data_IF_185491438228
#
_entry.id   IF_185491438228
#
_cell.length_a   1.000
_cell.length_b   1.000
_cell.length_c   1.000
_cell.angle_alpha   90.00
_cell.angle_beta   90.00
_cell.angle_gamma   90.00
#
_symmetry.space_group_name_H-M   'P 1'
#
loop_
_entity.id
_entity.type
_entity.pdbx_description
1 polymer ?
#
# COMPACT_ATOMS: atom_id res chain seq x y z
N UNK A 1 -14.03 11.93 -1.34
CA UNK A 1 -12.97 11.44 -0.10
C UNK A 1 -13.92 11.11 1.41
N UNK A 2 -14.31 9.71 1.23
CA UNK A 2 -14.87 9.13 2.11
C UNK A 2 -14.98 9.71 3.54
N UNK A 3 -15.42 9.25 4.60
CA UNK A 3 -15.35 9.62 5.99
C UNK A 3 -14.22 8.78 6.54
N UNK A 4 -14.34 7.57 6.24
CA UNK A 4 -13.00 6.61 6.40
C UNK A 4 -11.68 7.64 6.12
N UNK A 5 -11.44 7.79 4.76
CA UNK A 5 -10.06 8.47 4.37
C UNK A 5 -9.72 9.45 5.36
N UNK A 6 -10.69 10.29 5.54
CA UNK A 6 -10.49 11.62 6.39
C UNK A 6 -10.23 11.19 7.78
N UNK A 7 -10.52 10.67 8.41
CA UNK A 7 -10.21 10.14 9.64
C UNK A 7 -8.65 9.28 9.64
N UNK A 8 -8.68 8.82 8.62
CA UNK A 8 -7.18 8.05 8.65
C UNK A 8 -6.07 9.62 8.93
N UNK A 9 -6.55 9.85 7.58
CA UNK A 9 -5.71 11.63 7.25
C UNK A 9 -5.60 12.40 7.97
N UNK A 10 -6.17 12.33 9.68
CA UNK A 10 -6.25 13.21 10.35
C UNK A 10 -5.55 12.74 11.50
N UNK A 11 -5.11 11.68 11.47
CA UNK A 11 -3.70 11.02 11.94
C UNK A 11 -2.34 11.45 11.97
N UNK A 12 -2.36 11.96 10.49
CA UNK A 12 -0.99 12.29 9.82
C UNK A 12 -0.84 14.08 10.08
N UNK A 13 -1.66 14.56 10.11
CA UNK A 13 -1.65 16.29 10.58
C UNK A 13 -0.81 16.49 10.92
N UNK A 14 0.92 16.20 11.60
CA UNK A 14 2.19 16.55 11.59
C UNK A 14 2.79 16.60 10.69
N UNK A 15 2.37 15.39 9.24
CA UNK A 15 3.23 15.53 7.92
C UNK A 15 3.16 16.46 7.50
N UNK A 16 3.75 17.28 6.05
CA UNK A 16 3.92 18.40 5.46
C UNK A 16 2.78 17.90 4.01
N UNK A 17 2.27 19.05 4.01
CA UNK A 17 1.28 18.67 2.78
C UNK A 17 1.57 17.95 2.04
N UNK A 18 3.39 17.77 0.88
CA UNK A 18 3.71 16.49 0.04
C UNK A 18 2.74 15.43 0.50
N UNK A 19 3.51 15.16 1.47
CA UNK A 19 3.42 13.53 1.95
C UNK A 19 1.54 13.22 2.33
N UNK A 20 0.69 14.37 3.07
CA UNK A 20 -0.75 14.00 2.95
C UNK A 20 -1.29 13.84 1.78
N UNK A 21 -0.99 14.96 0.72
CA UNK A 21 -1.31 14.86 -0.64
C UNK A 21 -1.07 13.71 -1.46
N UNK A 22 -0.10 13.26 -0.79
CA UNK A 22 0.42 11.61 -1.75
C UNK A 22 -0.70 10.32 -1.24
N UNK A 23 -0.17 10.50 0.25
CA UNK A 23 -0.97 9.93 0.73
C UNK A 23 -2.77 9.70 0.70
N UNK A 24 -3.34 10.72 0.45
CA UNK A 24 -4.88 10.88 -0.39
C UNK A 24 -5.04 10.55 -1.94
N UNK A 25 -3.95 10.58 -2.31
CA UNK A 25 -3.95 10.10 -3.66
C UNK A 25 -3.91 8.87 -3.78
N UNK A 26 -3.26 8.11 -2.73
CA UNK A 26 -3.23 6.53 -3.13
C UNK A 26 -4.49 6.06 -2.07
N UNK A 27 -4.89 6.01 -0.95
CA UNK A 27 -5.91 5.81 -0.65
C UNK A 27 -7.42 6.08 -1.07
N UNK A 28 -7.08 6.81 -2.31
CA UNK A 28 -8.83 7.08 -3.29
C UNK A 28 -7.87 6.43 -4.82
N UNK A 29 -7.37 5.60 -4.52
CA UNK A 29 -6.95 5.19 -5.75
C UNK A 29 -6.75 3.50 -6.32
N UNK A 30 -7.46 2.76 -7.14
CA UNK A 30 -7.58 1.89 -7.94
C UNK A 30 -9.09 1.06 -7.07
N UNK A 31 -9.17 -0.16 -6.73
CA UNK A 31 -9.84 -1.18 -6.52
C UNK A 31 -10.72 -0.66 -5.17
N UNK A 32 -9.90 -0.64 -4.57
CA UNK A 32 -10.10 -0.46 -2.87
C UNK A 32 -10.01 1.05 -2.59
N UNK A 33 -10.09 2.21 -3.56
CA UNK A 33 -10.73 3.80 -3.33
C UNK A 33 -11.18 3.50 -2.33
N UNK A 34 -11.29 4.93 -1.26
CA UNK A 34 -12.10 4.76 -0.03
C UNK A 34 -12.66 3.87 0.80
N UNK A 35 -11.80 2.75 0.57
CA UNK A 35 -12.30 1.70 2.14
C UNK A 35 -11.35 1.94 2.81
N UNK A 36 -10.20 2.85 2.48
CA UNK A 36 -9.26 3.21 4.16
C UNK A 36 -7.97 1.99 4.23
N UNK A 37 -8.09 1.03 2.93
CA UNK A 37 -7.60 0.06 3.00
C UNK A 37 -6.02 0.09 2.05
N UNK A 38 -5.26 -0.91 2.39
CA UNK A 38 -4.71 -1.23 1.39
C UNK A 38 -4.23 -2.72 0.84
N UNK A 39 -3.27 -3.15 -0.27
CA UNK A 39 -2.91 -4.44 -0.19
C UNK A 39 -1.83 -3.91 -1.12
N UNK A 40 -0.84 -4.59 -0.29
CA UNK A 40 0.96 -4.20 -0.39
C UNK A 40 1.43 -5.37 -0.82
N UNK A 41 1.79 -5.51 -2.00
CA UNK A 41 2.47 -6.84 -2.53
C UNK A 41 4.12 -6.57 -2.51
N UNK A 42 5.02 -7.08 -1.42
CA UNK A 42 6.26 -7.22 -0.86
C UNK A 42 6.86 -8.13 -2.10
N UNK A 43 7.61 -7.28 -3.05
CA UNK A 43 7.99 -8.00 -4.29
C UNK A 43 9.83 -8.03 -3.93
N UNK A 44 10.64 -7.43 -3.18
CA UNK A 44 11.93 -7.32 -3.01
C UNK A 44 12.36 -8.32 -2.44
N UNK A 45 11.34 -9.09 -1.47
CA UNK A 45 12.32 -10.34 -1.35
C UNK A 45 13.35 -10.96 -1.99
N UNK A 46 12.77 -11.30 -3.46
CA UNK A 46 13.48 -11.60 -4.44
C UNK A 46 14.89 -11.05 -4.45
N UNK A 47 15.19 -9.60 -3.90
CA UNK A 47 16.06 -9.11 -4.18
C UNK A 47 17.29 -9.19 -2.87
N UNK A 48 16.63 -9.28 -1.78
CA UNK A 48 17.44 -9.65 -0.42
C UNK A 48 18.16 -11.42 -0.62
N UNK A 49 17.02 -12.23 -0.82
CA UNK A 49 17.00 -13.78 -0.64
C UNK A 49 17.19 -14.40 -1.93
N UNK A 50 17.70 -14.02 -2.99
CA UNK A 50 17.88 -14.45 -4.31
C UNK A 50 16.56 -14.73 -4.81
N UNK A 51 16.47 -14.71 -6.53
CA UNK A 51 15.12 -15.12 -7.15
C UNK A 51 14.08 -16.02 -7.22
N UNK A 52 15.28 -17.25 -6.21
CA UNK A 52 14.38 -18.71 -6.68
C UNK A 52 13.81 -18.97 -4.81
N UNK A 53 13.78 -17.91 -4.07
CA UNK A 53 13.05 -18.03 -2.53
C UNK A 53 11.51 -18.06 -2.73
N UNK A 54 11.05 -17.35 -3.25
CA UNK A 54 9.55 -16.52 -3.34
C UNK A 54 8.73 -16.41 -4.55
N UNK A 55 9.68 -16.62 -6.22
CA UNK A 55 9.48 -16.43 -7.21
C UNK A 55 9.72 -17.47 -7.79
N UNK A 56 10.45 -18.62 -7.60
CA UNK A 56 10.11 -20.28 -7.93
C UNK A 56 8.71 -20.84 -8.12
N UNK A 57 8.41 -21.36 -9.22
CA UNK A 57 7.68 -22.30 -9.61
C UNK A 57 7.04 -22.98 -8.17
N UNK A 58 5.92 -23.33 -7.96
CA UNK A 58 5.61 -24.16 -6.99
C UNK A 58 5.77 -25.57 -7.01
N UNK A 59 6.43 -26.56 -6.49
CA UNK A 59 6.15 -28.05 -7.31
C UNK A 59 5.36 -28.47 -7.15
N UNK A 60 4.84 -29.81 -8.06
CA UNK A 60 3.84 -30.41 -8.00
C UNK A 60 3.01 -30.94 -7.04
N UNK A 61 1.84 -30.81 -7.05
CA UNK A 61 1.29 -31.12 -5.77
C UNK A 61 0.90 -32.82 -5.63
#
# INVERSE_FOLDING_TARGET
MTQRVKEILSWYGSDNPGTLTNLARLMNHGRLAGTGKFVILSVDQGFEHGPARSFAPNPPA
#
